data_IF_244571761794
#
_entry.id   IF_244571761794
#
_cell.length_a   1.000
_cell.length_b   1.000
_cell.length_c   1.000
_cell.angle_alpha   90.00
_cell.angle_beta   90.00
_cell.angle_gamma   90.00
#
_symmetry.space_group_name_H-M   'P 1'
#
loop_
_entity.id
_entity.type
_entity.pdbx_description
1 polymer ?
#
# COMPACT_ATOMS: atom_id res chain seq x y z
N UNK A 1 8.92 -12.28 0.29
CA UNK A 1 8.83 -10.80 0.85
C UNK A 1 7.72 -10.09 0.87
N UNK A 2 7.96 -9.54 2.57
CA UNK A 2 6.42 -9.19 3.01
C UNK A 2 6.79 -7.34 2.40
N UNK A 3 5.81 -6.73 2.37
CA UNK A 3 5.23 -5.60 2.31
C UNK A 3 4.29 -5.04 2.81
N UNK A 4 4.81 -3.33 3.60
CA UNK A 4 3.85 -2.84 4.33
C UNK A 4 2.76 -2.63 3.34
N UNK A 5 1.62 -3.10 3.77
CA UNK A 5 0.43 -2.82 2.76
C UNK A 5 -0.84 -1.95 3.30
N UNK A 6 -1.83 -1.45 2.47
CA UNK A 6 -2.96 -0.60 2.75
C UNK A 6 -3.83 -0.96 1.96
N UNK A 7 -5.08 -1.64 2.88
CA UNK A 7 -6.47 -2.05 2.22
C UNK A 7 -7.22 -0.42 1.73
N UNK A 8 -7.36 -0.12 0.40
CA UNK A 8 -8.13 0.94 -0.15
C UNK A 8 -10.02 0.39 -0.17
N UNK A 9 -10.34 0.75 0.24
CA UNK A 9 -11.72 0.78 -0.23
C UNK A 9 -12.21 1.26 -1.23
N UNK A 10 -11.70 2.33 -1.82
CA UNK A 10 -11.89 3.08 -2.59
C UNK A 10 -12.01 2.36 -4.28
N UNK A 11 -10.83 1.34 -4.26
CA UNK A 11 -10.55 -0.08 -5.16
C UNK A 11 -10.35 -0.94 -5.03
N UNK A 12 -10.81 -1.44 -3.30
CA UNK A 12 -11.40 -2.25 -3.01
C UNK A 12 -9.90 -3.64 -3.51
N UNK A 13 -8.57 -2.90 -3.50
CA UNK A 13 -7.04 -3.66 -3.38
C UNK A 13 -6.59 -3.47 -2.25
N UNK A 14 -6.19 -4.14 -1.81
CA UNK A 14 -4.39 -3.95 -1.59
C UNK A 14 -3.36 -3.27 -2.12
N UNK A 15 -2.75 -2.51 -1.55
CA UNK A 15 -1.65 -1.48 -2.13
C UNK A 15 -0.23 -1.59 -1.40
N UNK A 16 0.78 -1.19 -1.85
CA UNK A 16 2.23 -1.20 -0.98
C UNK A 16 2.13 -0.08 -0.67
N UNK A 17 2.48 0.26 0.59
CA UNK A 17 3.07 1.19 1.41
C UNK A 17 4.59 1.82 0.69
N UNK A 18 4.63 2.71 0.01
CA UNK A 18 6.13 2.88 -0.07
C UNK A 18 6.33 3.94 0.79
N UNK A 19 5.40 5.56 1.13
CA UNK A 19 6.51 6.20 1.42
C UNK A 19 4.87 6.63 2.99
N UNK A 20 5.02 7.86 3.63
CA UNK A 20 4.18 8.21 4.95
C UNK A 20 3.03 8.51 3.90
N UNK A 21 2.50 9.13 2.52
CA UNK A 21 1.23 9.64 1.93
C UNK A 21 1.27 8.48 0.70
N UNK A 22 2.27 7.76 0.75
CA UNK A 22 1.70 7.54 -1.02
C UNK A 22 2.06 5.89 -0.94
N UNK A 23 1.68 5.16 -1.98
CA UNK A 23 2.03 3.83 -2.22
C UNK A 23 2.76 3.42 -3.63
N UNK A 24 3.43 2.41 -3.39
CA UNK A 24 4.21 2.48 -4.93
C UNK A 24 3.39 2.67 -6.04
N UNK A 25 1.85 2.44 -6.53
CA UNK A 25 1.28 2.50 -7.28
C UNK A 25 0.81 4.09 -7.56
N UNK A 26 1.28 4.75 -6.46
CA UNK A 26 1.21 6.25 -6.92
C UNK A 26 -0.09 7.10 -5.87
N UNK A 27 -1.15 5.76 -5.61
CA UNK A 27 -2.34 5.96 -4.83
C UNK A 27 -1.75 6.87 -3.60
N UNK A 28 -2.43 8.01 -3.48
CA UNK A 28 -2.67 8.51 -1.91
C UNK A 28 -3.01 7.74 -0.93
N UNK A 29 -2.85 6.94 0.07
CA UNK A 29 -3.78 6.33 0.86
C UNK A 29 -4.42 6.83 2.34
N UNK A 30 -4.12 8.43 2.69
CA UNK A 30 -4.67 9.68 3.03
C UNK A 30 -5.72 10.65 2.19
N UNK A 31 -6.50 11.10 2.19
CA UNK A 31 -6.81 11.94 1.99
C UNK A 31 -6.81 13.26 2.79
N UNK A 32 -6.05 13.22 3.86
CA UNK A 32 -5.90 14.29 4.68
C UNK A 32 -4.24 14.25 4.54
N UNK A 33 -3.73 15.77 5.07
CA UNK A 33 -2.39 16.10 5.02
C UNK A 33 -1.83 15.56 6.47
N UNK A 34 -2.27 14.84 7.19
CA UNK A 34 -2.11 14.21 8.63
C UNK A 34 -2.33 12.82 8.66
N UNK A 35 -1.37 12.37 8.52
CA UNK A 35 -1.21 10.88 9.13
C UNK A 35 -1.57 10.49 10.71
N UNK A 36 -3.03 10.15 11.11
CA UNK A 36 -2.96 9.54 12.34
C UNK A 36 -2.47 8.92 13.04
N UNK A 37 -2.02 8.26 14.36
CA UNK A 37 -1.72 6.75 14.53
C UNK A 37 -2.54 5.91 14.11
N UNK A 38 -4.13 6.15 14.16
CA UNK A 38 -4.79 5.07 13.47
C UNK A 38 -5.05 4.86 12.26
N UNK A 39 -4.13 5.86 11.19
CA UNK A 39 -4.26 5.34 9.90
C UNK A 39 -3.07 4.11 10.20
N UNK A 40 -1.61 4.37 10.21
CA UNK A 40 -0.89 3.62 10.70
C UNK A 40 -1.11 2.06 11.17
N UNK A 41 -1.62 2.09 11.72
CA UNK A 41 -2.84 0.88 12.68
C UNK A 41 -3.17 0.00 11.53
N UNK A 42 -3.73 0.85 10.29
CA UNK A 42 -4.45 0.23 9.26
C UNK A 42 -3.02 -0.49 8.55
N UNK A 43 -1.90 -0.17 8.44
CA UNK A 43 -0.88 -0.67 7.85
C UNK A 43 -0.61 -2.04 8.23
N UNK A 44 -0.36 -3.48 7.38
CA UNK A 44 -0.83 -4.75 7.45
C UNK A 44 0.58 -5.03 6.76
N UNK A 45 1.61 -5.61 6.95
CA UNK A 45 2.83 -6.22 6.37
C UNK A 45 2.25 -7.86 5.98
N UNK A 46 2.28 -7.78 4.67
CA UNK A 46 1.97 -8.60 3.87
C UNK A 46 2.35 -9.25 2.81
N UNK A 47 2.01 -10.58 2.56
CA UNK A 47 3.06 -11.48 1.64
C UNK A 47 2.74 -10.76 0.16
N UNK A 48 3.92 -10.41 -0.72
CA UNK A 48 3.66 -9.46 -2.14
C UNK A 48 2.44 -10.60 -2.86
N UNK A 49 2.33 -11.75 -2.77
CA UNK A 49 1.43 -12.80 -3.62
C UNK A 49 -0.10 -11.99 -3.06
N UNK A 50 0.00 -11.47 -1.52
CA UNK A 50 -1.21 -10.89 -1.30
C UNK A 50 -1.90 -9.43 -1.93
N UNK A 51 -1.18 -9.12 -2.14
CA UNK A 51 -1.22 -7.90 -3.10
C UNK A 51 -1.91 -7.82 -4.17
N UNK A 52 -3.18 -7.05 -4.04
CA UNK A 52 -4.27 -7.08 -5.49
C UNK A 52 -4.11 -5.97 -6.44
N UNK A 53 -3.53 -4.88 -5.94
CA UNK A 53 -2.89 -3.79 -6.80
C UNK A 53 -1.93 -4.55 -8.00
N UNK A 54 -2.43 -4.19 -9.47
CA UNK A 54 -1.66 -4.60 -10.42
C UNK A 54 -0.54 -3.87 -10.35
N UNK A 55 -0.47 -2.36 -9.96
CA UNK A 55 0.82 -1.39 -10.16
C UNK A 55 1.98 -1.55 -8.78
N UNK A 56 1.05 -1.90 -8.14
CA UNK A 56 1.96 -2.64 -6.83
C UNK A 56 2.73 -3.51 -7.24
N UNK A 57 2.17 -4.82 -7.99
CA UNK A 57 2.72 -5.66 -7.83
C UNK A 57 3.59 -6.08 -9.04
N UNK A 58 3.72 -5.34 -9.85
CA UNK A 58 4.80 -4.73 -11.17
C UNK A 58 5.75 -4.49 -10.48
N UNK A 59 5.35 -3.12 -9.69
CA UNK A 59 6.69 -2.43 -9.06
C UNK A 59 7.84 -3.40 -8.32
N UNK A 60 7.01 -4.27 -7.53
CA UNK A 60 8.11 -5.53 -7.16
C UNK A 60 8.75 -6.32 -7.89
N UNK A 61 8.22 -6.46 -9.14
CA UNK A 61 8.84 -7.78 -10.18
C UNK A 61 9.78 -7.10 -10.96
N UNK A 62 9.91 -5.71 -10.35
CA UNK A 62 11.20 -5.26 -11.58
C UNK A 62 12.86 -5.40 -10.79
N UNK A 63 12.05 -5.55 -8.97
CA UNK A 63 13.32 -5.36 -8.22
C UNK A 63 14.20 -6.68 -7.96
N UNK A 64 13.38 -7.55 -8.90
CA UNK A 64 13.67 -9.29 -8.61
C UNK A 64 15.27 -9.47 -9.77
#
# INVERSE_FOLDING_TARGET
MFFPTIYSANTDERHIVKDKNTCACGKRYHVFAILTRSDLRKITFKHYKEVSCPICKSSIKHEE
#
